data_IF_642672086896
#
_entry.id   IF_642672086896
#
_cell.length_a   1.000
_cell.length_b   1.000
_cell.length_c   1.000
_cell.angle_alpha   90.00
_cell.angle_beta   90.00
_cell.angle_gamma   90.00
#
_symmetry.space_group_name_H-M   'P 1'
#
loop_
_entity.id
_entity.type
_entity.pdbx_description
1 polymer ?
#
# COMPACT_ATOMS: atom_id res chain seq x y z
N UNK A 1 -0.61 -3.27 -8.19
CA UNK A 1 -1.78 -2.49 -6.90
C UNK A 1 -1.17 -2.17 -5.67
N UNK A 2 0.03 -2.65 -5.18
CA UNK A 2 0.64 -1.72 -4.23
C UNK A 2 1.36 -0.83 -4.31
N UNK A 3 1.49 0.08 -5.38
CA UNK A 3 2.68 0.13 -5.96
C UNK A 3 3.19 1.50 -5.02
N UNK A 4 2.42 2.37 -4.97
CA UNK A 4 2.09 3.85 -3.94
C UNK A 4 2.85 4.08 -2.85
N UNK A 5 2.36 2.85 -1.98
CA UNK A 5 2.95 2.64 -0.64
C UNK A 5 4.61 2.60 -0.56
N UNK A 6 5.08 1.66 -1.52
CA UNK A 6 6.72 1.20 -1.68
C UNK A 6 7.17 2.11 -1.90
N UNK A 7 6.49 3.39 -3.36
CA UNK A 7 6.97 4.34 -3.65
C UNK A 7 6.85 5.36 -2.72
N UNK A 8 6.34 5.65 -1.75
CA UNK A 8 6.56 6.57 -0.85
C UNK A 8 5.62 7.80 -0.93
N UNK A 9 4.62 7.92 -2.20
CA UNK A 9 4.80 8.72 -2.81
C UNK A 9 3.23 9.57 -2.13
N UNK A 10 2.72 9.50 -1.16
CA UNK A 10 1.79 10.31 -1.11
C UNK A 10 1.37 10.66 0.75
N UNK A 11 2.53 9.60 1.41
CA UNK A 11 2.62 9.46 3.40
C UNK A 11 4.23 9.38 3.46
N UNK A 12 4.73 10.13 4.36
CA UNK A 12 5.83 9.56 4.88
C UNK A 12 5.63 8.72 6.21
N UNK A 13 4.63 8.03 6.72
CA UNK A 13 4.32 7.22 7.82
C UNK A 13 4.96 5.56 7.10
N UNK A 14 4.94 5.05 6.25
CA UNK A 14 6.42 4.21 5.63
C UNK A 14 7.47 4.17 6.56
N UNK A 15 8.37 5.64 6.42
CA UNK A 15 9.57 5.81 6.79
C UNK A 15 9.64 6.14 8.38
N UNK A 16 8.62 6.85 8.87
CA UNK A 16 8.08 7.10 10.03
C UNK A 16 7.96 6.04 11.40
N UNK A 17 7.22 4.56 10.45
CA UNK A 17 7.04 3.61 11.40
C UNK A 17 8.30 2.72 11.10
N UNK A 18 9.21 2.84 10.29
CA UNK A 18 10.67 2.61 10.20
C UNK A 18 11.05 3.05 11.60
N UNK A 19 10.99 4.52 11.62
CA UNK A 19 11.89 5.03 12.39
C UNK A 19 12.03 4.90 13.81
N UNK A 20 10.39 4.35 14.27
CA UNK A 20 10.04 4.55 15.74
C UNK A 20 10.31 2.75 15.98
N UNK A 21 10.54 2.09 14.85
CA UNK A 21 10.76 0.56 15.09
C UNK A 21 11.90 0.54 15.15
N UNK A 22 12.81 0.59 14.09
CA UNK A 22 14.09 0.15 14.33
C UNK A 22 15.18 1.17 14.59
N UNK A 23 14.97 2.33 14.18
CA UNK A 23 15.91 3.73 14.66
C UNK A 23 15.61 3.70 16.12
N UNK A 24 14.61 4.47 16.31
CA UNK A 24 14.59 5.31 18.05
C UNK A 24 13.93 4.22 18.65
N UNK A 25 13.35 3.45 18.30
CA UNK A 25 12.77 2.33 19.30
C UNK A 25 11.81 2.61 19.98
N UNK A 26 10.69 3.94 20.08
CA UNK A 26 10.09 4.10 21.12
C UNK A 26 8.87 3.83 20.56
N UNK A 27 8.45 2.81 19.70
CA UNK A 27 7.17 2.57 19.27
C UNK A 27 6.13 3.54 19.33
N UNK A 28 6.55 5.10 19.18
CA UNK A 28 5.45 6.46 19.18
C UNK A 28 6.01 6.74 18.12
N UNK A 29 5.35 6.20 16.79
CA UNK A 29 5.16 6.57 15.47
C UNK A 29 4.37 8.00 15.05
N UNK A 30 4.95 8.92 14.74
CA UNK A 30 3.81 10.71 14.53
C UNK A 30 3.60 10.36 13.24
N UNK A 31 2.09 9.92 13.17
CA UNK A 31 0.90 9.40 12.20
C UNK A 31 0.63 10.75 11.24
N UNK A 32 0.51 10.52 10.24
CA UNK A 32 -0.30 11.81 9.98
C UNK A 32 -1.07 11.69 9.01
N UNK A 33 -2.21 12.13 8.50
CA UNK A 33 -3.03 12.08 10.06
C UNK A 33 -2.72 11.38 11.05
N UNK A 34 -3.03 11.92 12.20
CA UNK A 34 -3.01 11.31 13.60
C UNK A 34 -3.66 10.21 14.18
N UNK A 35 -5.13 10.22 13.46
CA UNK A 35 -6.20 9.47 13.71
C UNK A 35 -6.74 8.75 12.47
N UNK A 36 -7.66 7.89 12.37
CA UNK A 36 -8.30 7.15 10.97
C UNK A 36 -9.11 8.11 10.78
N UNK A 37 -9.96 8.56 11.69
CA UNK A 37 -11.43 9.56 11.29
C UNK A 37 -11.08 10.82 10.39
N UNK A 38 -9.79 11.00 10.24
CA UNK A 38 -9.34 12.10 9.50
C UNK A 38 -8.66 11.61 7.76
N UNK A 39 -8.57 10.50 8.09
CA UNK A 39 -8.75 9.68 6.71
C UNK A 39 -9.58 10.06 5.51
N UNK A 40 -9.81 10.20 4.11
CA UNK A 40 -10.75 10.24 3.76
C UNK A 40 -10.72 9.88 2.50
N UNK A 41 -11.89 8.87 1.83
CA UNK A 41 -12.19 7.77 0.63
C UNK A 41 -10.90 8.21 0.29
N UNK A 42 -11.05 9.43 -0.66
CA UNK A 42 -10.29 9.73 -1.78
C UNK A 42 -8.45 9.53 -1.38
N UNK A 43 -8.20 9.72 0.11
CA UNK A 43 -7.34 9.26 0.29
C UNK A 43 -6.82 8.02 0.17
N UNK A 44 -7.26 7.02 0.63
CA UNK A 44 -7.51 5.93 0.25
C UNK A 44 -7.11 5.19 -1.13
N UNK A 45 -8.04 5.65 -2.26
CA UNK A 45 -7.99 5.61 -3.35
C UNK A 45 -6.60 5.83 -4.02
N UNK A 46 -5.92 6.69 -3.72
CA UNK A 46 -5.17 7.02 -4.14
C UNK A 46 -4.19 6.16 -3.95
N UNK A 47 -3.61 5.40 -3.15
CA UNK A 47 -3.18 3.97 -2.85
C UNK A 47 -3.31 3.36 -4.32
N UNK A 48 -4.30 3.13 -4.58
CA UNK A 48 -5.03 1.85 -5.67
C UNK A 48 -5.18 2.55 -6.70
N UNK A 49 -5.01 3.80 -7.51
CA UNK A 49 -4.77 4.34 -8.41
C UNK A 49 -3.57 3.86 -9.40
N UNK A 50 -3.59 3.65 -10.60
CA UNK A 50 -2.40 3.07 -11.48
C UNK A 50 -1.46 4.33 -11.66
N UNK A 51 -0.10 3.87 -11.56
CA UNK A 51 0.89 4.09 -11.46
C UNK A 51 1.13 4.89 -12.85
N UNK A 52 1.40 6.34 -12.80
CA UNK A 52 1.37 7.06 -14.18
C UNK A 52 2.57 7.51 -14.17
N UNK A 53 3.70 6.41 -14.54
CA UNK A 53 5.17 6.17 -15.25
C UNK A 53 5.31 5.30 -16.36
N UNK A 54 5.96 5.95 -17.22
CA UNK A 54 6.27 5.13 -18.33
C UNK A 54 6.88 3.80 -18.35
N UNK A 55 8.09 3.57 -17.10
CA UNK A 55 8.22 2.95 -16.80
C UNK A 55 7.91 1.49 -16.05
N UNK A 56 6.61 2.11 -15.45
CA UNK A 56 5.89 0.78 -14.83
C UNK A 56 5.24 -0.03 -15.66
N UNK A 57 5.26 -1.47 -15.29
CA UNK A 57 4.21 -2.62 -16.00
C UNK A 57 3.97 -3.20 -15.01
N UNK A 58 2.87 -3.65 -14.89
CA UNK A 58 1.93 -4.11 -14.34
C UNK A 58 2.15 -5.86 -13.90
N UNK A 59 2.82 -6.09 -12.67
CA UNK A 59 2.98 -7.28 -12.94
C UNK A 59 2.00 -8.59 -13.41
N UNK A 60 2.83 -8.90 -14.47
CA UNK A 60 1.70 -10.75 -15.24
C UNK A 60 2.21 -11.70 -14.83
N UNK A 61 1.22 -11.99 -13.77
CA UNK A 61 1.04 -13.31 -13.00
C UNK A 61 0.50 -14.46 -14.11
N UNK A 62 1.02 -15.32 -14.09
CA UNK A 62 0.99 -16.32 -15.06
C UNK A 62 -0.44 -16.75 -15.01
N UNK A 63 -1.08 -17.52 -15.67
CA UNK A 63 -2.77 -17.72 -15.60
C UNK A 63 -2.64 -19.26 -14.60
N UNK A 64 -3.65 -18.86 -13.42
CA UNK A 64 -3.62 -20.24 -12.98
C UNK A 64 -4.36 -20.80 -13.21
N UNK A 65 -3.78 -22.49 -13.44
CA UNK A 65 -4.08 -23.08 -14.31
C UNK A 65 -4.74 -24.46 -13.32
N UNK A 66 -4.48 -24.23 -12.02
CA UNK A 66 -4.74 -25.28 -11.10
C UNK A 66 -5.47 -24.45 -9.87
N UNK A 67 -6.41 -23.60 -9.95
CA UNK A 67 -7.57 -23.21 -8.96
C UNK A 67 -8.25 -24.58 -8.47
N UNK A 68 -8.32 -24.85 -6.97
CA UNK A 68 -9.14 -25.54 -6.87
C UNK A 68 -11.02 -24.73 -6.83
N UNK A 69 -11.95 -25.47 -7.19
CA UNK A 69 -12.94 -24.79 -7.00
C UNK A 69 -13.84 -24.20 -6.30
N UNK A 70 -13.11 -24.49 -5.20
CA UNK A 70 -13.69 -23.24 -3.87
C UNK A 70 -13.08 -21.90 -4.53
N UNK A 71 -11.89 -21.47 -5.47
CA UNK A 71 -10.87 -20.21 -5.39
C UNK A 71 -11.26 -19.41 -6.39
N UNK A 72 -12.52 -20.44 -7.53
CA UNK A 72 -13.04 -19.71 -8.15
C UNK A 72 -14.12 -18.99 -7.75
N UNK A 73 -15.11 -19.05 -6.94
CA UNK A 73 -16.31 -18.77 -6.50
C UNK A 73 -16.10 -17.40 -5.42
N UNK A 74 -15.05 -16.68 -5.43
CA UNK A 74 -14.89 -15.34 -4.83
C UNK A 74 -14.34 -14.70 -5.76
N UNK A 75 -14.47 -14.36 -7.23
CA UNK A 75 -13.46 -13.65 -8.07
C UNK A 75 -14.83 -12.80 -8.65
#
# INVERSE_FOLDING_TARGET
MVCHVTRIEFSKDVVEGCRSILIDKDRNPKWEPSRLELIRDDDVDRYFSKVDDEDWEDLKLPPRSNLPRYAIAKL
#
